data_IF_648780499848
#
_entry.id   IF_648780499848
#
_cell.length_a   1.000
_cell.length_b   1.000
_cell.length_c   1.000
_cell.angle_alpha   90.00
_cell.angle_beta   90.00
_cell.angle_gamma   90.00
#
_symmetry.space_group_name_H-M   'P 1'
#
loop_
_entity.id
_entity.type
_entity.pdbx_description
1 polymer ?
#
# COMPACT_ATOMS: atom_id res chain seq x y z
N UNK A 1 20.81 -2.66 -6.78
CA UNK A 1 19.50 -3.57 -6.48
C UNK A 1 18.12 -3.64 -7.76
N UNK A 2 17.68 -4.83 -8.41
CA UNK A 2 16.94 -4.70 -9.33
C UNK A 2 15.48 -4.29 -9.14
N UNK A 3 15.31 -2.89 -9.52
CA UNK A 3 13.92 -2.69 -9.49
C UNK A 3 12.76 -3.46 -9.56
N UNK A 4 12.02 -3.56 -8.72
CA UNK A 4 10.65 -4.45 -8.52
C UNK A 4 9.53 -4.19 -9.44
N UNK A 5 9.25 -4.78 -10.53
CA UNK A 5 7.83 -4.61 -11.41
C UNK A 5 6.44 -4.03 -10.25
N UNK A 6 5.87 -3.12 -10.55
CA UNK A 6 5.22 -2.14 -9.81
C UNK A 6 3.63 -3.02 -10.23
N UNK A 7 2.62 -3.00 -8.88
CA UNK A 7 1.38 -3.18 -9.29
C UNK A 7 1.02 -1.98 -9.90
N UNK A 8 -0.39 -2.42 -10.21
CA UNK A 8 -1.21 -1.37 -11.36
C UNK A 8 -2.82 -0.91 -10.45
N UNK A 9 -3.25 0.03 -10.65
CA UNK A 9 -4.18 0.73 -10.13
C UNK A 9 -4.96 1.50 -11.51
N UNK A 10 -5.79 0.93 -11.61
CA UNK A 10 -7.04 1.60 -12.62
C UNK A 10 -8.32 2.72 -11.82
N UNK A 11 -7.80 3.97 -11.95
CA UNK A 11 -9.09 4.86 -11.58
C UNK A 11 -9.41 6.06 -12.60
N UNK A 12 -10.79 6.37 -12.37
CA UNK A 12 -11.12 6.88 -13.61
C UNK A 12 -10.86 6.73 -15.13
N UNK A 13 -10.65 5.64 -15.15
CA UNK A 13 -9.86 5.14 -17.01
C UNK A 13 -8.68 5.87 -16.93
N UNK A 14 -8.10 6.07 -16.02
CA UNK A 14 -7.07 5.53 -15.94
C UNK A 14 -5.85 5.04 -14.72
N UNK A 15 -4.73 4.60 -15.68
CA UNK A 15 -3.59 3.99 -15.36
C UNK A 15 -2.21 3.82 -14.38
N UNK A 16 -2.32 4.02 -13.26
CA UNK A 16 -1.10 4.46 -11.63
C UNK A 16 -0.31 3.34 -11.79
N UNK A 17 0.75 3.23 -11.46
CA UNK A 17 1.73 2.32 -11.07
C UNK A 17 1.72 2.46 -9.38
N UNK A 18 2.12 1.60 -8.31
CA UNK A 18 1.73 1.69 -7.14
C UNK A 18 3.14 1.09 -6.78
N UNK A 19 3.49 2.48 -5.79
CA UNK A 19 4.72 2.22 -4.77
C UNK A 19 4.79 0.94 -3.60
N UNK A 20 3.21 0.85 -3.80
CA UNK A 20 3.21 0.20 -2.48
C UNK A 20 2.29 -1.78 -2.59
N UNK A 21 2.96 -2.37 -1.95
CA UNK A 21 2.48 -3.79 -2.68
C UNK A 21 1.18 -4.54 -1.32
N UNK A 22 0.05 -3.84 -1.76
CA UNK A 22 -0.99 -3.60 -0.72
C UNK A 22 -1.58 -5.23 -0.51
N UNK A 23 -1.13 -6.58 -1.83
CA UNK A 23 -1.66 -7.37 -1.48
C UNK A 23 -0.57 -8.46 -0.05
N UNK A 24 0.39 -8.08 0.24
CA UNK A 24 1.42 -8.14 1.04
C UNK A 24 1.23 -8.27 2.32
N UNK A 25 0.06 -6.91 3.07
CA UNK A 25 -0.16 -7.22 4.08
C UNK A 25 -1.21 -8.63 4.67
N UNK A 26 -2.25 -8.55 3.22
CA UNK A 26 -3.34 -9.65 3.46
C UNK A 26 -2.45 -11.14 3.18
N UNK A 27 -1.16 -11.06 2.10
CA UNK A 27 -0.54 -12.46 2.81
C UNK A 27 0.53 -12.82 3.96
N UNK A 28 0.94 -11.59 4.20
CA UNK A 28 1.11 -11.97 5.67
C UNK A 28 0.27 -12.49 7.12
N UNK A 29 -1.39 -12.34 6.49
CA UNK A 29 -1.67 -12.64 7.98
C UNK A 29 -2.27 -14.59 7.19
N UNK A 30 -2.03 -14.53 6.29
CA UNK A 30 -2.74 -15.32 5.19
C UNK A 30 -1.81 -16.49 4.37
N UNK A 31 -0.61 -16.55 4.93
CA UNK A 31 0.19 -17.16 4.08
C UNK A 31 -0.05 -18.43 2.70
N UNK A 32 -1.03 -19.06 3.50
CA UNK A 32 -1.48 -20.10 2.37
C UNK A 32 -2.63 -19.75 0.95
N UNK A 33 -3.14 -18.27 1.29
CA UNK A 33 -3.59 -17.80 0.08
C UNK A 33 -2.40 -17.09 -0.57
N UNK A 34 -1.31 -17.08 -0.88
CA UNK A 34 -0.03 -16.51 -1.40
C UNK A 34 0.25 -17.28 -2.11
N UNK A 35 -0.02 -16.93 -4.24
CA UNK A 35 0.50 -17.75 -4.80
C UNK A 35 1.67 -18.25 -4.76
N UNK A 36 1.87 -19.08 -5.48
CA UNK A 36 3.46 -20.15 -5.72
C UNK A 36 3.98 -20.03 -6.87
N UNK A 37 4.93 -18.86 -7.04
CA UNK A 37 5.75 -18.66 -8.01
C UNK A 37 6.50 -19.94 -8.42
N UNK A 38 6.42 -20.44 -9.56
CA UNK A 38 8.34 -21.68 -9.66
C UNK A 38 8.92 -20.69 -10.12
N UNK A 39 8.87 -19.56 -10.78
CA UNK A 39 9.86 -18.88 -11.35
C UNK A 39 10.64 -17.82 -10.62
N UNK A 40 11.94 -17.73 -10.14
CA UNK A 40 12.68 -16.73 -9.29
C UNK A 40 13.08 -15.88 -9.89
N UNK A 41 12.86 -14.46 -10.28
CA UNK A 41 12.58 -13.55 -10.37
C UNK A 41 13.39 -12.25 -9.97
N UNK A 42 14.32 -11.74 -10.07
CA UNK A 42 14.95 -10.60 -9.05
C UNK A 42 13.96 -9.44 -9.65
N UNK A 43 13.38 -9.06 -10.38
CA UNK A 43 12.75 -8.20 -10.83
C UNK A 43 11.72 -8.68 -10.42
N UNK A 44 10.90 -9.40 -9.89
CA UNK A 44 9.66 -10.08 -9.31
C UNK A 44 9.77 -11.30 -8.42
N UNK A 45 9.92 -10.23 -6.73
CA UNK A 45 10.52 -11.65 -5.46
C UNK A 45 9.15 -11.69 -5.00
N UNK A 46 7.92 -10.88 -5.60
CA UNK A 46 6.40 -11.51 -4.78
C UNK A 46 6.40 -12.61 -5.43
N UNK A 47 6.97 -12.91 -6.55
CA UNK A 47 6.07 -13.93 -7.45
C UNK A 47 4.57 -13.90 -8.90
N UNK A 48 4.29 -12.31 -8.13
CA UNK A 48 2.76 -11.68 -8.52
C UNK A 48 3.05 -10.25 -9.01
N UNK A 49 2.32 -9.67 -9.96
CA UNK A 49 1.82 -8.17 -10.10
C UNK A 49 0.37 -8.05 -9.87
N UNK A 50 -0.33 -7.27 -8.83
CA UNK A 50 -1.83 -7.40 -9.30
C UNK A 50 -1.85 -5.73 -10.01
N UNK A 51 -3.06 -5.92 -10.51
CA UNK A 51 -3.92 -4.95 -10.82
C UNK A 51 -5.52 -4.56 -10.14
N UNK A 52 -5.45 -3.80 -9.33
CA UNK A 52 -6.83 -3.24 -8.92
C UNK A 52 -7.31 -1.99 -9.81
N UNK A 53 -8.68 -1.96 -9.79
CA UNK A 53 -9.88 -1.09 -10.13
C UNK A 53 -10.13 -0.73 -9.24
N UNK A 54 -10.27 1.11 -9.04
CA UNK A 54 -11.66 1.60 -8.13
C UNK A 54 -12.94 2.01 -9.19
N UNK A 55 -13.85 0.90 -8.81
CA UNK A 55 -15.64 1.07 -9.42
C UNK A 55 -16.73 0.73 -8.37
N UNK A 56 -17.48 1.15 -9.09
CA UNK A 56 -18.68 1.75 -8.25
C UNK A 56 -18.33 1.61 -6.90
N UNK A 57 -17.48 2.59 -6.64
CA UNK A 57 -16.89 2.74 -4.97
C UNK A 57 -16.23 1.57 -4.48
N UNK A 58 -15.37 1.49 -5.03
CA UNK A 58 -15.15 0.07 -4.59
C UNK A 58 -13.81 -0.38 -5.08
N UNK A 59 -12.42 -0.79 -4.10
CA UNK A 59 -11.13 -1.21 -4.93
C UNK A 59 -11.38 -3.08 -4.67
N UNK A 60 -11.38 -3.00 -6.37
CA UNK A 60 -11.29 -5.00 -6.66
C UNK A 60 -10.10 -4.80 -7.16
N UNK A 61 -9.62 -6.10 -6.67
CA UNK A 61 -8.32 -6.88 -7.43
C UNK A 61 -8.79 -7.53 -8.67
N UNK A 62 -8.40 -6.74 -9.91
CA UNK A 62 -9.14 -7.33 -10.91
C UNK A 62 -8.28 -7.98 -11.38
N UNK A 63 -7.10 -7.73 -11.50
CA UNK A 63 -5.74 -9.22 -12.21
C UNK A 63 -4.97 -9.69 -11.23
N UNK A 64 -4.23 -10.82 -11.13
CA UNK A 64 -3.08 -11.07 -10.78
C UNK A 64 -2.35 -12.00 -11.65
N UNK A 65 -1.73 -11.25 -12.22
CA UNK A 65 -0.83 -12.01 -12.97
C UNK A 65 1.09 -12.42 -12.56
N UNK A 66 1.47 -13.71 -13.00
CA UNK A 66 2.37 -14.35 -12.23
C UNK A 66 2.63 -15.35 -13.49
N UNK A 67 4.75 -15.20 -13.20
CA UNK A 67 4.86 -16.28 -14.59
C UNK A 67 5.14 -17.36 -14.51
N UNK A 68 4.28 -17.92 -15.33
CA UNK A 68 4.16 -19.48 -15.44
C UNK A 68 5.53 -20.07 -15.86
N UNK A 69 6.28 -20.12 -17.00
CA UNK A 69 7.24 -20.55 -17.21
C UNK A 69 8.33 -19.60 -17.25
N UNK A 70 9.74 -20.13 -18.01
CA UNK A 70 11.02 -19.33 -17.86
C UNK A 70 11.00 -18.21 -19.04
N UNK A 71 9.74 -18.53 -19.58
CA UNK A 71 9.19 -17.52 -20.60
C UNK A 71 8.64 -16.25 -20.61
N UNK A 72 8.84 -15.88 -19.04
CA UNK A 72 8.12 -14.41 -18.08
C UNK A 72 6.70 -14.84 -18.68
N UNK A 73 5.82 -15.72 -19.07
CA UNK A 73 4.56 -15.82 -19.74
C UNK A 73 3.62 -15.34 -18.21
N UNK A 74 2.80 -14.40 -18.25
CA UNK A 74 1.72 -13.92 -17.30
C UNK A 74 0.90 -14.82 -17.57
N UNK A 75 0.27 -15.42 -16.36
CA UNK A 75 -1.02 -16.37 -15.89
C UNK A 75 -1.95 -15.39 -15.48
N UNK A 76 -2.90 -15.38 -15.72
CA UNK A 76 -4.05 -14.35 -14.60
C UNK A 76 -4.47 -15.45 -13.57
N UNK A 77 -4.82 -15.18 -12.62
CA UNK A 77 -5.58 -16.01 -11.39
C UNK A 77 -6.63 -15.53 -10.70
N UNK A 78 -7.67 -15.78 -11.46
CA UNK A 78 -9.06 -15.05 -11.18
C UNK A 78 -9.53 -15.27 -9.27
N UNK A 79 -8.89 -16.79 -9.37
CA UNK A 79 -9.69 -17.42 -8.44
C UNK A 79 -9.58 -17.07 -6.85
N UNK A 80 -8.24 -16.31 -6.50
CA UNK A 80 -7.72 -15.86 -5.39
C UNK A 80 -9.17 -15.12 -4.04
N UNK A 81 -10.02 -14.59 -4.80
CA UNK A 81 -10.62 -13.35 -4.00
C UNK A 81 -11.90 -14.35 -4.17
N UNK A 82 -12.49 -14.70 -2.80
CA UNK A 82 -14.37 -14.64 -2.89
C UNK A 82 -14.90 -13.34 -2.88
N UNK A 83 -16.54 -13.29 -3.68
CA UNK A 83 -17.20 -12.33 -3.41
C UNK A 83 -16.58 -11.19 -3.96
N UNK A 84 -16.94 -11.41 -5.45
CA UNK A 84 -16.69 -9.97 -5.71
C UNK A 84 -15.41 -9.32 -6.83
N UNK A 85 -14.18 -10.38 -5.97
CA UNK A 85 -13.17 -9.35 -6.14
C UNK A 85 -12.54 -8.01 -5.41
N UNK A 86 -13.90 -7.73 -4.63
CA UNK A 86 -13.40 -6.89 -3.46
C UNK A 86 -12.75 -7.23 -2.39
N UNK A 87 -11.34 -6.04 -2.50
CA UNK A 87 -10.42 -6.46 -1.33
C UNK A 87 -10.73 -5.54 -0.12
N UNK A 88 -11.69 -6.03 0.79
CA UNK A 88 -11.99 -5.22 1.88
C UNK A 88 -11.12 -5.39 2.74
N UNK A 89 -9.86 -6.21 2.77
CA UNK A 89 -8.69 -6.25 3.36
C UNK A 89 -7.90 -5.02 3.80
N UNK A 90 -8.15 -3.98 2.94
CA UNK A 90 -7.60 -2.81 2.57
C UNK A 90 -8.51 -1.59 3.08
N UNK A 91 -7.38 -1.08 3.84
CA UNK A 91 -8.12 0.66 4.32
C UNK A 91 -6.46 0.93 4.14
N UNK A 92 -6.33 2.30 3.90
CA UNK A 92 -5.54 3.86 3.81
C UNK A 92 -5.38 4.73 2.88
N UNK A 93 -4.19 5.18 2.75
CA UNK A 93 -4.30 5.94 1.42
C UNK A 93 -3.61 5.38 0.40
N UNK A 94 -4.10 5.61 -1.24
CA UNK A 94 -3.54 5.44 -1.83
C UNK A 94 -2.57 6.36 -2.84
N UNK A 95 -1.50 6.44 -2.89
CA UNK A 95 -1.16 7.74 -3.74
C UNK A 95 -1.05 7.60 -5.69
N UNK A 96 -1.42 8.69 -5.97
CA UNK A 96 -1.42 9.07 -7.49
C UNK A 96 -1.25 9.76 -8.14
N UNK A 97 -0.80 10.73 -7.53
CA UNK A 97 0.13 12.06 -8.18
C UNK A 97 1.24 12.07 -8.76
N UNK A 98 2.32 12.85 -9.50
CA UNK A 98 3.32 12.23 -10.81
C UNK A 98 4.47 12.26 -9.87
N UNK A 99 4.49 12.66 -8.46
CA UNK A 99 6.03 12.71 -7.19
C UNK A 99 5.74 10.83 -6.80
N UNK A 100 4.60 10.14 -7.23
CA UNK A 100 4.96 9.00 -6.79
C UNK A 100 6.32 7.65 -7.32
N UNK A 101 7.30 8.88 -7.35
CA UNK A 101 8.39 8.07 -8.43
C UNK A 101 9.20 6.97 -7.18
N UNK A 102 10.37 6.67 -7.71
CA UNK A 102 11.07 5.45 -6.68
C UNK A 102 11.36 6.02 -5.28
N UNK A 103 11.39 7.34 -5.22
CA UNK A 103 11.59 7.74 -3.76
C UNK A 103 10.52 8.90 -2.86
N UNK A 104 9.19 8.57 -3.71
CA UNK A 104 7.73 9.17 -2.67
C UNK A 104 8.34 10.89 -2.92
N UNK A 105 8.72 11.20 -4.02
CA UNK A 105 9.55 12.78 -3.51
C UNK A 105 8.26 13.84 -3.12
N UNK A 106 8.46 14.69 -2.15
CA UNK A 106 7.07 15.76 -1.58
C UNK A 106 7.78 17.27 -2.13
N UNK A 107 7.97 17.66 -3.08
CA UNK A 107 8.39 18.91 -3.60
C UNK A 107 7.87 20.05 -3.21
N UNK A 108 8.26 21.13 -2.40
CA UNK A 108 7.32 22.32 -1.94
C UNK A 108 6.45 22.98 -2.99
N UNK A 109 6.70 22.95 -4.29
CA UNK A 109 5.81 23.04 -5.21
C UNK A 109 4.78 21.95 -6.00
N UNK A 110 4.75 20.79 -4.95
CA UNK A 110 3.64 19.60 -5.45
C UNK A 110 2.66 19.76 -5.09
N UNK A 111 2.09 19.09 -5.69
CA UNK A 111 0.17 18.30 -5.72
C UNK A 111 -0.05 17.32 -5.56
N UNK A 112 0.10 16.64 -4.33
CA UNK A 112 -0.48 15.05 -4.00
C UNK A 112 -1.97 15.08 -4.05
N UNK A 113 -2.16 13.74 -4.89
CA UNK A 113 -3.24 13.02 -5.09
C UNK A 113 -3.11 12.02 -4.60
N UNK A 114 -4.49 11.74 -3.50
CA UNK A 114 -4.48 10.10 -2.47
C UNK A 114 -5.88 9.82 -2.71
N UNK A 115 -6.21 8.77 -2.89
CA UNK A 115 -7.34 7.79 -2.68
C UNK A 115 -7.72 7.16 -1.40
N UNK A 116 -8.51 7.59 -0.57
CA UNK A 116 -8.86 6.83 0.23
C UNK A 116 -9.95 5.82 0.39
N UNK A 117 -9.21 4.72 0.91
CA UNK A 117 -9.96 3.37 0.83
C UNK A 117 -10.51 2.84 2.61
N UNK A 118 -11.35 2.54 2.70
CA UNK A 118 -11.98 1.93 4.16
C UNK A 118 -12.43 0.57 3.61
N UNK A 119 -11.92 -0.30 4.31
CA UNK A 119 -12.03 -1.84 3.88
C UNK A 119 -12.99 -2.21 2.66
N UNK A 120 -12.25 -1.50 1.80
CA UNK A 120 -11.94 -2.26 -0.15
C UNK A 120 -13.15 -1.02 -0.45
N UNK A 121 -13.68 -0.67 0.14
CA UNK A 121 -14.89 1.11 0.08
C UNK A 121 -13.80 2.14 -0.42
N UNK A 122 -13.93 2.92 -1.27
CA UNK A 122 -13.76 4.29 -1.97
C UNK A 122 -14.15 4.97 -0.81
N UNK A 123 -13.63 5.69 -0.06
CA UNK A 123 -14.08 7.31 0.58
C UNK A 123 -14.27 8.81 -0.59
N UNK A 124 -13.10 8.92 -0.57
CA UNK A 124 -12.70 9.82 -1.39
C UNK A 124 -11.55 10.41 -2.18
N UNK A 125 -11.33 11.07 -3.43
CA UNK A 125 -10.22 11.44 -3.29
C UNK A 125 -9.77 13.12 -2.21
N UNK A 126 -8.10 12.93 -1.93
CA UNK A 126 -7.81 13.61 -1.27
C UNK A 126 -6.81 14.70 -2.10
N UNK A 127 -6.63 15.78 -2.31
CA UNK A 127 -5.94 16.64 -2.55
C UNK A 127 -5.16 17.85 -1.81
N UNK A 128 -3.62 17.54 -2.11
CA UNK A 128 -3.03 18.45 -1.09
C UNK A 128 -1.93 19.27 -1.18
N UNK A 129 -1.27 20.53 -1.15
CA UNK A 129 -0.28 20.93 -1.27
C UNK A 129 0.70 20.56 -0.47
N UNK A 130 1.72 20.62 -0.57
CA UNK A 130 2.80 20.48 0.61
C UNK A 130 2.68 20.90 2.05
N UNK A 131 2.22 22.15 2.09
CA UNK A 131 2.10 22.39 3.86
C UNK A 131 0.76 21.79 3.99
N UNK A 132 -0.44 21.41 3.07
CA UNK A 132 -1.34 20.68 3.75
C UNK A 132 -1.19 19.32 3.97
N UNK A 133 -0.40 18.56 3.08
CA UNK A 133 0.52 17.16 3.48
C UNK A 133 1.05 17.00 4.66
N UNK A 134 2.39 17.84 4.98
CA UNK A 134 2.78 18.20 6.12
C UNK A 134 1.98 18.10 7.42
N UNK A 135 0.95 18.69 7.15
CA UNK A 135 -0.42 18.84 8.41
C UNK A 135 -0.87 17.89 8.23
N UNK A 136 -1.59 17.13 7.29
CA UNK A 136 -2.46 15.91 7.54
C UNK A 136 -1.51 14.83 8.11
N UNK A 137 -0.06 14.89 7.72
CA UNK A 137 0.84 13.78 8.09
C UNK A 137 1.04 14.07 9.87
N UNK A 138 1.43 15.33 10.02
CA UNK A 138 1.80 15.18 11.64
C UNK A 138 0.47 14.97 12.21
N UNK A 139 -0.93 15.56 12.30
CA UNK A 139 -2.18 15.25 12.91
C UNK A 139 -2.47 13.70 12.63
N UNK A 140 -2.28 13.27 11.97
CA UNK A 140 -2.25 12.11 11.24
C UNK A 140 -1.67 11.16 12.34
N UNK A 141 -0.14 11.23 12.93
CA UNK A 141 0.73 11.14 13.89
C UNK A 141 0.34 11.12 15.06
N UNK A 142 -0.03 12.76 15.34
CA UNK A 142 -0.57 12.97 16.66
C UNK A 142 -1.54 12.14 17.40
N UNK A 143 -2.50 11.43 16.41
CA UNK A 143 -4.09 10.73 16.72
C UNK A 143 -3.70 9.25 16.86
N UNK A 144 -2.55 8.61 15.48
CA UNK A 144 -2.12 7.81 15.65
C UNK A 144 -1.66 6.57 17.02
N UNK A 145 -0.51 7.68 17.40
CA UNK A 145 0.99 6.88 18.90
C UNK A 145 -0.24 7.01 19.89
N UNK A 146 -1.71 8.16 20.01
CA UNK A 146 -2.30 7.53 20.95
C UNK A 146 -3.76 6.98 21.14
N UNK A 147 -3.68 6.06 19.62
CA UNK A 147 -4.52 4.90 19.47
C UNK A 147 -3.83 3.67 20.03
N UNK A 148 -4.73 2.31 20.15
CA UNK A 148 -4.14 1.09 20.00
C UNK A 148 -3.54 0.54 19.00
N UNK A 149 -3.91 1.27 18.10
CA UNK A 149 -3.07 0.55 16.45
C UNK A 149 -1.08 0.71 16.83
N UNK A 150 -1.30 1.47 17.57
CA UNK A 150 0.47 1.81 17.59
C UNK A 150 1.16 0.73 17.88
N UNK A 151 0.39 -0.25 19.20
CA UNK A 151 0.99 -1.41 19.75
C UNK A 151 1.74 -2.54 19.43
N UNK A 152 0.94 -2.91 17.82
CA UNK A 152 2.10 -3.84 17.25
C UNK A 152 2.97 -3.42 16.38
N UNK A 153 2.56 -2.42 15.89
CA UNK A 153 4.27 -1.94 15.37
C UNK A 153 5.54 -1.99 16.83
N UNK A 154 5.20 -1.32 17.65
CA UNK A 154 5.78 -1.14 18.66
C UNK A 154 6.49 -2.39 19.16
N UNK A 155 5.61 -3.75 19.25
CA UNK A 155 6.02 -5.06 19.42
C UNK A 155 6.84 -5.70 17.93
N UNK A 156 6.72 -5.61 17.37
CA UNK A 156 7.41 -5.95 15.99
C UNK A 156 8.82 -5.18 15.96
N UNK A 157 9.12 -3.89 16.11
CA UNK A 157 10.29 -3.09 16.18
C UNK A 157 10.78 -3.81 17.42
N UNK A 158 10.46 -3.83 18.55
CA UNK A 158 11.49 -4.10 20.01
C UNK A 158 11.85 -5.99 19.69
N UNK A 159 11.02 -6.55 18.38
CA UNK A 159 11.55 -8.06 18.53
C UNK A 159 12.26 -7.80 17.36
N UNK A 160 12.42 -7.00 16.43
CA UNK A 160 13.65 -7.27 15.30
C UNK A 160 14.88 -6.25 15.53
N UNK A 161 14.51 -5.39 16.44
CA UNK A 161 15.67 -4.22 16.93
C UNK A 161 15.99 -4.38 18.16
N UNK A 162 17.38 -5.22 18.83
CA UNK A 162 17.50 -5.01 20.21
C UNK A 162 18.01 -3.77 20.75
N UNK A 163 17.45 -3.25 21.61
CA UNK A 163 17.47 -1.84 22.46
C UNK A 163 17.07 -0.56 21.82
N UNK A 164 16.15 -0.92 20.38
CA UNK A 164 15.40 -0.14 20.39
C UNK A 164 14.64 0.94 21.19
N UNK A 165 14.77 2.27 21.52
CA UNK A 165 13.98 3.12 22.22
C UNK A 165 12.30 3.48 21.50
N UNK A 166 11.40 3.66 22.28
CA UNK A 166 10.02 3.74 21.70
C UNK A 166 9.94 5.50 21.04
N UNK A 167 11.09 6.75 21.48
CA UNK A 167 11.23 7.48 21.02
C UNK A 167 11.99 7.29 19.60
N UNK A 168 13.13 6.60 18.84
CA UNK A 168 13.25 6.42 17.75
C UNK A 168 12.09 5.47 16.90
N UNK A 169 11.58 4.69 17.49
CA UNK A 169 10.54 4.18 16.89
C UNK A 169 9.54 5.39 16.39
N UNK A 170 9.32 6.58 17.23
CA UNK A 170 8.30 7.35 17.23
C UNK A 170 8.43 8.14 15.99
N UNK A 171 10.23 8.27 15.71
CA UNK A 171 10.52 9.64 14.88
C UNK A 171 10.72 8.30 13.56
N UNK A 172 10.64 7.16 13.69
CA UNK A 172 10.35 6.33 12.13
C UNK A 172 9.30 6.65 11.97
N UNK A 173 7.83 6.18 12.79
CA UNK A 173 6.52 6.42 12.50
C UNK A 173 6.32 7.73 11.68
N UNK A 174 6.86 8.62 12.61
CA UNK A 174 6.59 10.09 12.22
C UNK A 174 6.86 10.57 10.74
N UNK A 175 8.07 9.73 10.06
CA UNK A 175 8.59 10.05 9.14
C UNK A 175 7.78 9.60 7.78
N UNK A 176 7.26 8.27 8.38
CA UNK A 176 6.26 7.53 7.26
C UNK A 176 4.99 7.07 8.03
N UNK A 177 4.69 7.91 8.55
CA UNK A 177 3.11 7.96 9.15
C UNK A 177 1.91 7.47 8.20
N UNK A 178 1.92 7.51 6.71
CA UNK A 178 0.71 7.26 5.82
C UNK A 178 1.36 5.52 5.35
N UNK A 179 2.30 4.96 5.59
CA UNK A 179 2.96 3.29 5.39
C UNK A 179 2.08 3.11 6.79
N UNK A 180 1.61 3.20 8.16
CA UNK A 180 1.67 2.69 9.84
C UNK A 180 0.61 2.94 9.61
N UNK A 181 -0.30 3.64 9.35
CA UNK A 181 -1.98 3.79 9.12
C UNK A 181 -2.69 3.70 8.58
N UNK A 182 -3.65 2.51 8.86
CA UNK A 182 -5.09 2.15 8.11
C UNK A 182 -6.15 2.60 8.07
N UNK A 183 -6.24 3.63 8.93
CA UNK A 183 -7.45 4.73 8.90
C UNK A 183 -7.05 5.96 8.78
N UNK A 184 -7.70 7.14 8.19
CA UNK A 184 -7.30 8.45 8.10
C UNK A 184 -8.53 8.64 9.83
N UNK A 185 -7.45 9.20 10.12
CA UNK A 185 -8.05 10.04 11.78
C UNK A 185 -8.30 11.42 11.71
N UNK A 186 -8.28 11.72 10.09
CA UNK A 186 -8.14 13.58 10.16
C UNK A 186 -9.33 14.01 9.07
N UNK A 187 -10.03 15.13 8.44
CA UNK A 187 -10.64 15.35 8.12
C UNK A 187 -10.35 15.88 6.66
#
# INVERSE_FOLDING_TARGET
MTRQIRDRLIYSGEDYYLNEELLEGYFREHPEKKPESKVTCTALWRGYIATFEIKDDQLLVDKLEMFEDTKLNLKIIKELFPNNNKFEWYSGLIRIDDYRGEWDEEPKDGKFEFLEINNGDFIQKREMNFDDLQSFKKEQYEYFILSEDVNPIYKLFKKNNEGITEDRINEIISKNILIYTREVYVD
#
